data_IF_645482160350
#
_entry.id   IF_645482160350
#
_cell.length_a   1.000
_cell.length_b   1.000
_cell.length_c   1.000
_cell.angle_alpha   90.00
_cell.angle_beta   90.00
_cell.angle_gamma   90.00
#
_symmetry.space_group_name_H-M   'P 1'
#
loop_
_entity.id
_entity.type
_entity.pdbx_description
1 polymer ?
#
# COMPACT_ATOMS: atom_id res chain seq x y z
N UNK A 1 -9.44 -9.16 12.13
CA UNK A 1 -10.13 -7.97 13.20
C UNK A 1 -11.66 -8.01 13.48
N UNK A 2 -12.24 -9.11 12.37
CA UNK A 2 -13.71 -9.57 12.99
C UNK A 2 -13.99 -9.93 14.36
N UNK A 3 -13.20 -10.57 14.88
CA UNK A 3 -12.75 -11.50 16.09
C UNK A 3 -12.47 -10.91 17.48
N UNK A 4 -11.36 -10.13 16.82
CA UNK A 4 -11.40 -9.01 18.36
C UNK A 4 -12.02 -8.23 18.91
N UNK A 5 -13.02 -7.33 18.53
CA UNK A 5 -13.78 -7.21 18.67
C UNK A 5 -15.10 -7.67 19.40
N UNK A 6 -15.84 -8.84 19.36
CA UNK A 6 -16.19 -10.31 20.20
C UNK A 6 -15.32 -9.95 21.65
N UNK A 7 -14.42 -10.49 21.05
CA UNK A 7 -13.41 -10.79 22.23
C UNK A 7 -13.20 -9.82 22.77
N UNK A 8 -13.05 -8.55 22.40
CA UNK A 8 -12.56 -7.47 23.31
C UNK A 8 -13.90 -6.76 24.52
N UNK A 9 -15.34 -6.54 23.85
CA UNK A 9 -16.04 -6.90 24.72
C UNK A 9 -16.91 -7.65 25.64
N UNK A 10 -16.24 -8.99 25.44
CA UNK A 10 -16.67 -10.14 26.24
C UNK A 10 -15.67 -10.05 27.57
N UNK A 11 -14.53 -10.06 27.12
CA UNK A 11 -13.23 -9.34 28.14
C UNK A 11 -13.85 -7.97 28.85
N UNK A 12 -14.08 -7.09 28.39
CA UNK A 12 -14.17 -6.09 29.57
C UNK A 12 -15.48 -6.27 30.16
N UNK A 13 -16.75 -7.03 29.49
CA UNK A 13 -17.87 -7.09 30.24
C UNK A 13 -17.79 -7.98 31.30
N UNK A 14 -16.53 -9.21 31.08
CA UNK A 14 -16.44 -10.34 32.19
C UNK A 14 -15.81 -9.79 33.21
N UNK A 15 -14.78 -8.86 33.47
CA UNK A 15 -14.13 -8.01 34.12
C UNK A 15 -14.43 -6.52 34.95
N UNK A 16 -15.91 -6.61 34.46
CA UNK A 16 -16.16 -5.15 34.76
C UNK A 16 -15.64 -4.02 34.45
N UNK A 17 -14.87 -3.35 33.73
CA UNK A 17 -14.14 -2.61 33.05
C UNK A 17 -14.51 -1.73 31.41
N UNK A 18 -14.00 -0.47 31.53
CA UNK A 18 -14.58 0.28 30.56
C UNK A 18 -14.40 -0.10 29.14
N UNK A 19 -15.02 -0.59 27.84
CA UNK A 19 -14.03 -0.61 26.71
C UNK A 19 -14.35 0.98 25.65
N UNK A 20 -13.14 1.21 25.88
CA UNK A 20 -13.00 2.22 24.52
C UNK A 20 -12.81 2.19 23.20
N UNK A 21 -13.75 2.39 22.41
CA UNK A 21 -13.80 2.35 21.06
C UNK A 21 -12.60 3.11 20.14
N UNK A 22 -11.77 2.50 19.47
CA UNK A 22 -10.44 3.37 19.15
C UNK A 22 -10.82 3.12 17.47
N UNK A 23 -10.36 3.81 16.33
CA UNK A 23 -10.83 4.05 14.99
C UNK A 23 -9.26 3.43 14.76
N UNK A 24 -9.46 2.35 13.49
CA UNK A 24 -8.30 1.44 13.75
C UNK A 24 -6.77 2.63 12.93
N UNK A 25 -7.45 3.41 12.07
CA UNK A 25 -6.52 3.90 10.85
C UNK A 25 -6.39 5.05 11.53
N UNK A 26 -6.84 5.87 12.55
CA UNK A 26 -6.70 7.16 13.07
C UNK A 26 -5.32 6.65 14.01
N UNK A 27 -5.55 5.60 14.57
CA UNK A 27 -4.70 4.90 15.80
C UNK A 27 -3.30 4.96 15.42
N UNK A 28 -3.37 4.55 13.82
CA UNK A 28 -2.11 4.14 12.74
C UNK A 28 -1.34 5.81 12.52
N UNK A 29 -2.58 6.56 12.68
CA UNK A 29 -2.09 8.40 12.54
C UNK A 29 -1.76 9.01 13.73
N UNK A 30 -2.17 8.51 14.87
CA UNK A 30 -1.79 9.11 15.97
C UNK A 30 -0.47 8.63 16.38
N UNK A 31 -0.53 7.08 15.66
CA UNK A 31 0.65 6.85 16.53
C UNK A 31 2.13 7.81 16.57
N UNK A 32 2.10 8.54 15.62
CA UNK A 32 3.35 9.58 15.41
C UNK A 32 3.66 10.50 16.44
N UNK A 33 2.37 10.55 17.00
CA UNK A 33 2.73 11.28 18.68
C UNK A 33 2.89 10.77 19.72
N UNK A 34 3.23 9.43 19.70
CA UNK A 34 3.48 8.33 20.88
C UNK A 34 4.83 8.97 21.20
N UNK A 35 5.57 9.35 20.31
CA UNK A 35 7.39 9.26 20.18
C UNK A 35 7.77 10.71 20.86
N UNK A 36 8.21 10.30 22.35
CA UNK A 36 8.80 11.76 22.87
C UNK A 36 10.13 12.84 22.26
N UNK A 37 10.50 11.59 21.64
CA UNK A 37 11.76 12.73 20.89
C UNK A 37 12.04 12.79 19.57
N UNK A 38 10.79 12.81 19.40
CA UNK A 38 11.00 13.63 17.03
C UNK A 38 10.13 14.68 17.31
N UNK A 39 10.74 15.36 16.32
CA UNK A 39 9.40 16.46 15.72
C UNK A 39 8.74 16.11 15.75
N UNK A 40 7.01 16.02 16.14
CA UNK A 40 5.78 16.13 15.47
C UNK A 40 5.10 16.88 14.32
N UNK A 41 4.89 16.65 13.70
CA UNK A 41 3.89 17.22 12.68
C UNK A 41 2.71 18.28 13.09
N UNK A 42 3.20 19.55 12.42
CA UNK A 42 2.15 20.52 12.59
C UNK A 42 0.99 20.68 11.89
N UNK A 43 -0.28 20.59 12.55
CA UNK A 43 -1.48 20.85 11.88
C UNK A 43 -1.99 22.18 10.83
N UNK A 44 -2.31 21.48 9.38
CA UNK A 44 -2.64 20.69 8.99
C UNK A 44 -1.69 20.31 8.42
N UNK A 45 -1.86 19.07 8.59
CA UNK A 45 -0.69 18.01 7.43
C UNK A 45 -1.23 16.60 7.12
N UNK A 46 -0.90 16.14 5.90
CA UNK A 46 -1.27 14.98 5.01
C UNK A 46 -0.83 13.64 5.51
N UNK A 47 -1.73 12.88 5.50
CA UNK A 47 -0.74 11.18 6.04
C UNK A 47 -1.31 10.18 4.83
N UNK A 48 -0.09 9.11 4.53
CA UNK A 48 -0.48 8.34 3.43
C UNK A 48 -0.23 7.31 4.16
N UNK A 49 -1.22 7.20 4.05
CA UNK A 49 -1.33 5.38 5.02
C UNK A 49 -1.57 4.11 3.91
N UNK A 50 -0.15 3.46 4.08
CA UNK A 50 -0.54 2.37 2.95
C UNK A 50 -0.26 0.95 3.97
N UNK A 51 -0.57 0.25 3.54
CA UNK A 51 -0.72 -1.58 4.12
C UNK A 51 -0.99 -1.91 3.45
N UNK A 52 -1.12 -3.84 3.64
CA UNK A 52 -1.84 -4.76 3.04
C UNK A 52 -3.12 -4.79 2.43
N UNK A 53 -3.70 -4.10 3.53
CA UNK A 53 -5.52 -3.58 3.09
C UNK A 53 -6.25 -2.59 3.19
N UNK A 54 -5.63 -1.35 3.48
CA UNK A 54 -5.48 0.21 2.99
C UNK A 54 -4.62 0.90 2.45
N UNK A 55 -5.00 1.71 1.09
CA UNK A 55 -4.40 2.74 1.04
C UNK A 55 -5.42 4.33 0.86
N UNK A 56 -4.89 5.01 2.07
CA UNK A 56 -5.39 6.36 1.62
C UNK A 56 -4.73 7.12 2.07
N UNK A 57 -5.29 9.00 1.53
CA UNK A 57 -4.60 10.16 1.55
C UNK A 57 -5.74 10.69 2.58
N UNK A 58 -4.96 10.99 3.81
CA UNK A 58 -5.88 11.50 4.70
C UNK A 58 -5.20 13.25 5.05
N UNK A 59 -6.17 14.08 5.23
CA UNK A 59 -5.92 15.35 5.47
C UNK A 59 -6.42 15.54 7.31
N UNK A 60 -5.29 15.68 7.85
CA UNK A 60 -5.24 16.12 9.64
C UNK A 60 -5.10 17.17 9.80
N UNK A 61 -6.03 17.91 10.09
CA UNK A 61 -6.87 19.22 10.82
C UNK A 61 -6.03 19.61 12.29
N UNK A 62 -6.69 18.21 12.88
CA UNK A 62 -6.54 18.46 14.39
C UNK A 62 -6.33 16.81 14.43
N UNK A 63 -6.12 16.29 15.89
CA UNK A 63 -6.06 15.31 16.54
C UNK A 63 -7.86 14.37 16.40
N UNK A 64 -8.84 15.13 16.01
CA UNK A 64 -10.16 14.88 16.22
C UNK A 64 -10.70 14.77 14.65
N UNK A 65 -9.78 16.15 13.99
CA UNK A 65 -10.69 16.09 12.91
C UNK A 65 -9.90 15.91 11.78
N UNK A 66 -10.16 14.27 11.35
CA UNK A 66 -9.40 13.82 9.73
C UNK A 66 -10.32 13.54 8.96
N UNK A 67 -9.74 13.74 7.73
CA UNK A 67 -10.63 13.51 6.56
C UNK A 67 -10.06 12.47 5.57
N UNK A 68 -10.16 11.44 5.01
CA UNK A 68 -10.12 10.60 4.23
C UNK A 68 -10.92 11.97 2.45
N UNK A 69 -9.52 11.87 1.91
CA UNK A 69 -9.52 12.93 0.46
C UNK A 69 -9.05 11.95 -0.51
N UNK A 70 -8.50 10.87 -0.27
CA UNK A 70 -8.49 9.95 -1.21
C UNK A 70 -8.14 8.36 -0.86
N UNK A 71 -8.30 7.47 -1.56
CA UNK A 71 -8.35 6.25 -0.87
C UNK A 71 -8.65 5.38 -2.42
N UNK A 72 -8.17 3.90 -1.88
CA UNK A 72 -8.33 3.24 -2.98
C UNK A 72 -9.28 2.72 -3.68
N UNK A 73 -9.85 2.47 -4.88
CA UNK A 73 -11.09 1.98 -5.44
C UNK A 73 -11.07 0.00 -5.46
N UNK A 74 -10.05 -0.36 -5.23
CA UNK A 74 -9.70 -1.59 -5.56
C UNK A 74 -8.64 -2.63 -4.65
N UNK A 75 -7.81 -3.07 -5.09
CA UNK A 75 -6.53 -3.34 -4.71
C UNK A 75 -5.86 -2.31 -3.37
N UNK A 76 -5.55 -2.59 -2.31
CA UNK A 76 -4.93 -1.56 -1.20
C UNK A 76 -2.87 -2.16 -2.10
N UNK A 77 -2.16 -1.11 -1.86
CA UNK A 77 -0.55 -0.94 -2.55
C UNK A 77 -0.02 -2.17 -1.79
N UNK A 78 -0.30 -2.99 -0.65
CA UNK A 78 0.22 -3.66 0.06
C UNK A 78 -0.23 -4.75 -0.72
N UNK A 79 -1.25 -5.11 -1.11
CA UNK A 79 -1.98 -6.37 -1.89
C UNK A 79 -1.52 -6.37 -3.46
N UNK A 80 -1.02 -4.83 -4.17
CA UNK A 80 -0.74 -5.17 -5.31
C UNK A 80 0.66 -5.72 -5.36
N UNK A 81 1.32 -5.43 -4.19
CA UNK A 81 2.70 -5.92 -4.49
C UNK A 81 2.65 -7.66 -4.26
N UNK A 82 1.89 -8.21 -3.03
CA UNK A 82 2.00 -9.87 -3.40
C UNK A 82 1.37 -10.20 -4.63
N UNK A 83 0.35 -9.85 -4.77
CA UNK A 83 -0.09 -9.97 -6.19
C UNK A 83 0.41 -10.09 -7.38
N UNK A 84 1.67 -8.85 -7.02
CA UNK A 84 2.62 -8.97 -8.20
C UNK A 84 3.43 -9.87 -7.97
N UNK A 85 4.00 -10.37 -7.23
CA UNK A 85 5.04 -11.11 -6.30
C UNK A 85 4.64 -12.73 -6.31
N UNK A 86 3.10 -12.99 -6.30
CA UNK A 86 2.94 -14.18 -6.79
C UNK A 86 2.46 -14.98 -8.21
N UNK A 87 2.78 -13.34 -9.22
CA UNK A 87 2.68 -13.34 -10.77
C UNK A 87 4.37 -14.17 -11.12
N UNK A 88 5.26 -13.40 -10.09
CA UNK A 88 6.74 -13.83 -10.32
C UNK A 88 7.42 -14.84 -9.49
N UNK A 89 6.05 -15.56 -9.27
CA UNK A 89 6.56 -17.31 -8.59
C UNK A 89 6.95 -17.01 -6.82
N UNK A 90 6.95 -15.68 -6.35
CA UNK A 90 7.12 -15.75 -5.14
C UNK A 90 6.26 -16.19 -3.99
N UNK A 91 6.95 -16.83 -2.60
CA UNK A 91 5.79 -16.85 -1.85
C UNK A 91 5.39 -16.12 -0.99
N UNK A 92 5.11 -15.81 -0.55
CA UNK A 92 3.60 -14.95 0.92
C UNK A 92 4.86 -14.63 2.29
N UNK A 93 4.84 -13.61 2.55
CA UNK A 93 4.35 -12.01 2.02
C UNK A 93 5.52 -12.00 0.82
N UNK A 94 5.04 -11.17 -0.09
CA UNK A 94 5.15 -10.78 -1.33
C UNK A 94 5.86 -9.28 -1.88
N UNK A 95 5.46 -8.33 -0.83
CA UNK A 95 6.03 -7.52 -0.55
C UNK A 95 7.62 -7.05 -0.29
N UNK A 96 8.31 -7.93 0.81
CA UNK A 96 9.80 -7.98 0.86
C UNK A 96 10.36 -8.64 0.28
N UNK A 97 10.39 -9.57 -0.64
CA UNK A 97 10.46 -10.03 -1.89
C UNK A 97 10.99 -9.74 -3.17
N UNK A 98 9.89 -8.49 -3.24
CA UNK A 98 9.97 -7.24 -4.69
C UNK A 98 11.08 -6.61 -4.15
N UNK A 99 11.10 -6.14 -2.71
CA UNK A 99 12.07 -4.77 -2.47
C UNK A 99 13.39 -5.56 -2.37
N UNK A 100 13.75 -7.02 -2.00
CA UNK A 100 14.82 -7.44 -1.63
C UNK A 100 15.19 -7.50 -3.53
N UNK A 101 14.88 -8.18 -4.04
CA UNK A 101 15.11 -8.35 -5.35
C UNK A 101 15.23 -6.64 -6.30
N UNK A 102 14.51 -5.78 -5.83
CA UNK A 102 14.44 -4.32 -7.28
C UNK A 102 15.54 -3.72 -6.37
N UNK A 103 16.37 -3.92 -5.71
CA UNK A 103 17.64 -3.00 -5.21
C UNK A 103 19.10 -2.90 -6.54
N UNK A 104 18.64 -4.52 -7.20
CA UNK A 104 19.80 -4.91 -8.08
C UNK A 104 19.28 -4.21 -9.48
N UNK A 105 17.93 -4.21 -9.71
CA UNK A 105 17.21 -4.13 -11.02
C UNK A 105 17.12 -2.36 -11.57
N UNK A 106 16.92 -2.36 -12.81
CA UNK A 106 16.73 -1.09 -13.64
C UNK A 106 15.03 -0.86 -13.40
N UNK A 107 14.70 0.16 -13.12
CA UNK A 107 13.67 0.84 -12.49
C UNK A 107 12.31 0.92 -14.15
N UNK A 108 13.30 1.48 -15.62
CA UNK A 108 12.67 1.36 -16.67
C UNK A 108 12.64 0.52 -17.52
N UNK A 109 13.82 -0.65 -17.13
CA UNK A 109 13.24 -1.98 -18.19
C UNK A 109 12.15 -2.15 -18.39
N UNK A 110 10.96 -2.58 -17.58
CA UNK A 110 9.37 -2.72 -18.14
C UNK A 110 8.95 -1.64 -17.67
N UNK A 111 7.44 -0.92 -18.81
CA UNK A 111 6.64 -0.37 -18.24
C UNK A 111 5.34 -0.95 -18.19
N UNK A 112 4.46 -0.54 -17.13
CA UNK A 112 3.26 -0.92 -17.27
C UNK A 112 2.29 -0.18 -17.21
N UNK A 113 1.19 -0.41 -17.54
CA UNK A 113 -0.15 0.77 -17.70
C UNK A 113 -0.36 1.05 -16.18
N UNK A 114 -0.68 2.49 -16.59
CA UNK A 114 -1.32 3.08 -15.31
C UNK A 114 -2.84 3.34 -15.54
N UNK A 115 -3.23 2.73 -13.99
CA UNK A 115 -5.18 3.33 -14.47
C UNK A 115 -5.14 4.50 -14.41
N UNK A 116 -6.25 5.48 -15.27
CA UNK A 116 -6.56 6.86 -15.52
C UNK A 116 -7.70 6.92 -14.10
N UNK A 117 -7.24 6.93 -12.80
CA UNK A 117 -8.34 6.96 -12.16
C UNK A 117 -8.40 8.79 -11.50
N UNK A 118 -9.60 9.57 -11.73
CA UNK A 118 -10.15 10.85 -11.37
C UNK A 118 -9.59 10.89 -10.10
N UNK A 119 -9.46 12.57 -9.93
CA UNK A 119 -9.36 12.75 -8.61
C UNK A 119 -7.81 12.55 -7.40
N UNK A 120 -8.27 12.15 -6.37
CA UNK A 120 -7.12 11.72 -5.46
C UNK A 120 -6.82 10.60 -5.23
N UNK A 121 -8.42 9.55 -5.30
CA UNK A 121 -7.97 7.70 -5.45
C UNK A 121 -7.35 7.04 -6.23
N UNK A 122 -6.83 5.87 -5.78
CA UNK A 122 -5.94 4.95 -6.16
C UNK A 122 -6.94 3.76 -6.88
N UNK A 123 -5.92 3.22 -7.64
CA UNK A 123 -6.45 1.81 -8.37
C UNK A 123 -5.20 0.98 -8.69
N UNK A 124 -4.86 -0.29 -8.23
CA UNK A 124 -3.93 -0.95 -8.73
C UNK A 124 -4.47 -2.15 -9.19
N UNK A 125 -5.61 -2.54 -9.93
CA UNK A 125 -6.17 -3.83 -10.34
C UNK A 125 -5.26 -3.93 -11.85
N UNK A 126 -5.37 -2.53 -12.52
CA UNK A 126 -4.82 -2.62 -13.92
C UNK A 126 -3.67 -2.74 -13.79
N UNK A 127 -2.74 -2.32 -12.89
CA UNK A 127 -1.21 -2.69 -13.21
C UNK A 127 -0.85 -4.19 -12.76
N UNK A 128 -1.87 -4.99 -11.97
CA UNK A 128 -1.42 -6.04 -11.95
C UNK A 128 -1.80 -7.15 -13.14
N UNK A 129 -2.87 -6.60 -14.43
CA UNK A 129 -3.23 -7.16 -15.22
C UNK A 129 -2.30 -7.03 -16.54
N UNK A 130 -1.42 -5.38 -16.41
CA UNK A 130 -0.63 -5.26 -17.25
C UNK A 130 0.90 -5.55 -16.91
N UNK A 131 1.05 -6.08 -15.84
CA UNK A 131 2.46 -7.33 -15.27
C UNK A 131 2.20 -8.32 -16.23
N UNK A 132 0.88 -8.81 -15.67
CA UNK A 132 0.12 -10.61 -16.09
C UNK A 132 0.73 -10.48 -17.36
N UNK A 133 0.43 -9.84 -18.47
CA UNK A 133 -0.18 -9.35 -20.05
C UNK A 133 1.84 -9.60 -20.18
N UNK A 134 2.77 -8.79 -19.49
CA UNK A 134 4.16 -8.49 -19.72
C UNK A 134 5.08 -9.91 -19.74
N UNK A 135 4.34 -10.32 -18.58
CA UNK A 135 4.71 -11.72 -18.28
C UNK A 135 5.05 -12.98 -19.29
N UNK A 136 3.18 -12.69 -19.25
CA UNK A 136 2.79 -14.22 -20.28
C UNK A 136 3.61 -13.66 -22.34
N UNK A 137 3.52 -12.83 -22.45
CA UNK A 137 4.24 -12.17 -23.50
C UNK A 137 5.68 -12.83 -23.60
N UNK A 138 6.51 -12.61 -22.34
CA UNK A 138 8.04 -12.11 -22.52
C UNK A 138 8.28 -14.48 -22.37
N UNK A 139 7.52 -14.35 -21.15
CA UNK A 139 7.23 -16.32 -21.47
C UNK A 139 7.36 -17.14 -22.59
N UNK A 140 6.41 -16.88 -23.23
CA UNK A 140 5.69 -16.86 -24.87
C UNK A 140 7.41 -17.34 -25.83
N UNK A 141 8.03 -16.22 -25.66
CA UNK A 141 9.47 -15.90 -26.45
C UNK A 141 10.47 -16.92 -25.57
N UNK A 142 10.85 -17.11 -24.09
CA UNK A 142 11.64 -16.97 -23.81
C UNK A 142 11.11 -18.00 -22.14
N UNK A 143 11.53 -19.34 -22.17
CA UNK A 143 10.66 -19.86 -20.88
C UNK A 143 11.11 -19.48 -19.42
N UNK A 144 12.58 -18.83 -20.39
CA UNK A 144 13.81 -18.74 -18.69
C UNK A 144 13.17 -17.09 -18.20
N UNK A 145 12.33 -16.15 -18.67
CA UNK A 145 12.49 -14.60 -19.21
C UNK A 145 12.16 -14.22 -17.35
N UNK A 146 11.24 -14.74 -16.68
CA UNK A 146 11.41 -14.25 -15.55
C UNK A 146 12.89 -15.00 -14.44
N UNK A 147 13.12 -15.84 -14.80
CA UNK A 147 14.45 -15.63 -13.90
C UNK A 147 15.71 -14.76 -14.86
N UNK A 148 16.01 -15.06 -15.53
CA UNK A 148 16.50 -13.80 -16.32
C UNK A 148 16.31 -11.82 -16.01
N UNK A 149 15.19 -11.78 -15.82
CA UNK A 149 14.39 -10.40 -15.70
C UNK A 149 14.01 -10.30 -14.33
N UNK A 150 14.33 -11.16 -13.51
CA UNK A 150 13.83 -11.03 -12.01
C UNK A 150 14.07 -9.34 -11.30
N UNK A 151 15.15 -9.12 -11.23
CA UNK A 151 15.82 -7.74 -10.18
C UNK A 151 14.76 -6.81 -11.24
N UNK A 152 15.21 -6.81 -12.41
CA UNK A 152 14.73 -5.29 -13.73
C UNK A 152 12.95 -5.90 -13.49
N UNK A 153 12.00 -6.55 -13.41
CA UNK A 153 10.52 -6.70 -13.25
C UNK A 153 10.48 -6.17 -11.71
N UNK A 154 11.15 -6.85 -10.77
CA UNK A 154 10.74 -6.51 -9.35
C UNK A 154 10.73 -4.43 -9.27
N UNK A 155 12.20 -4.46 -9.67
CA UNK A 155 12.46 -2.87 -9.89
C UNK A 155 11.47 -1.99 -10.28
N UNK A 156 10.95 -2.55 -11.41
CA UNK A 156 10.02 -1.81 -12.57
C UNK A 156 8.17 -1.77 -11.82
N UNK A 157 7.91 -2.52 -11.15
CA UNK A 157 6.89 -3.46 -10.14
C UNK A 157 6.68 -2.11 -9.27
N UNK A 158 8.09 -1.94 -8.27
CA UNK A 158 8.06 -1.44 -7.50
C UNK A 158 7.82 -0.08 -7.83
N UNK A 159 8.57 0.42 -8.75
CA UNK A 159 8.77 1.92 -9.20
C UNK A 159 7.33 2.38 -9.74
N UNK A 160 6.55 1.45 -10.34
CA UNK A 160 5.23 1.89 -10.84
C UNK A 160 3.81 1.98 -9.79
N UNK A 161 4.27 1.17 -8.83
CA UNK A 161 3.25 1.17 -7.04
C UNK A 161 3.87 2.48 -6.57
N UNK A 162 5.03 2.69 -6.65
CA UNK A 162 5.48 3.89 -5.85
C UNK A 162 5.28 5.31 -6.33
N UNK A 163 5.55 5.49 -8.04
CA UNK A 163 4.98 6.00 -8.95
C UNK A 163 3.81 6.71 -8.59
N UNK A 164 2.26 5.77 -8.76
CA UNK A 164 1.17 5.88 -8.04
C UNK A 164 1.06 6.51 -7.22
N UNK A 165 1.29 5.99 -5.96
CA UNK A 165 1.31 6.87 -4.30
C UNK A 165 1.55 8.01 -4.72
N UNK A 166 2.70 8.52 -5.13
CA UNK A 166 3.50 10.13 -4.93
C UNK A 166 3.33 10.71 -5.56
N UNK A 167 2.28 10.24 -7.43
CA UNK A 167 1.46 11.37 -8.14
C UNK A 167 0.36 11.79 -7.54
N UNK A 168 -0.51 11.04 -6.72
CA UNK A 168 -1.73 11.41 -5.79
C UNK A 168 -1.20 12.57 -4.46
N UNK A 169 -0.22 12.15 -3.75
CA UNK A 169 -0.07 12.51 -2.52
C UNK A 169 0.75 14.26 -3.04
N UNK A 170 1.42 14.01 -4.07
CA UNK A 170 1.68 15.39 -5.04
C UNK A 170 0.68 16.11 -5.46
N UNK A 171 -0.22 15.52 -5.99
CA UNK A 171 -1.77 16.40 -6.57
C UNK A 171 -2.57 16.84 -5.33
N UNK A 172 -2.54 15.76 -3.68
CA UNK A 172 -2.82 16.73 -2.47
C UNK A 172 -2.60 17.80 -2.26
N UNK A 173 -1.14 18.16 -2.24
CA UNK A 173 -0.30 18.96 -1.71
C UNK A 173 -0.72 20.52 -2.38
N UNK A 174 -0.73 20.47 -3.55
CA UNK A 174 -1.35 21.38 -4.14
C UNK A 174 -2.69 21.83 -4.23
#
# INVERSE_FOLDING_TARGET
LHDALPISKSFAMGMDIPLIAVNHMQAHILAHFIDKGKQLPSFPFLCLTVSGGHTQIVKIDSPSKMQVIGTTLDDAAGEAFDKSAKILGFSYPGGPLIDKYAKGGNIHAFTFGKPKIKDLDFSFSGLKTSILYTIQAGMKENPNFIAENKEDLCASIQHSIVTILIDKLTKAIK
#
